data_IF_262873393268
#
_entry.id   IF_262873393268
#
_cell.length_a   1.000
_cell.length_b   1.000
_cell.length_c   1.000
_cell.angle_alpha   90.00
_cell.angle_beta   90.00
_cell.angle_gamma   90.00
#
_symmetry.space_group_name_H-M   'P 1'
#
loop_
_entity.id
_entity.type
_entity.pdbx_description
1 polymer ?
#
# COMPACT_ATOMS: atom_id res chain seq x y z
N UNK A 1 8.29 35.68 6.59
CA UNK A 1 8.11 34.00 6.66
C UNK A 1 9.67 33.50 6.15
N UNK A 2 10.49 33.20 7.12
CA UNK A 2 12.15 32.35 6.85
C UNK A 2 11.74 31.61 5.90
N UNK A 3 12.59 31.81 4.65
CA UNK A 3 13.18 30.79 3.54
C UNK A 3 13.00 29.25 4.25
N UNK A 4 12.20 28.61 3.90
CA UNK A 4 12.06 26.79 3.98
C UNK A 4 13.19 26.51 3.25
N UNK A 5 14.43 26.55 3.72
CA UNK A 5 15.69 26.25 3.10
C UNK A 5 15.56 24.38 2.70
N UNK A 6 14.59 23.70 3.29
CA UNK A 6 13.96 22.59 2.58
C UNK A 6 13.97 21.87 1.74
N UNK A 7 12.45 22.92 1.46
CA UNK A 7 11.96 23.33 0.16
C UNK A 7 12.96 23.85 -0.59
N UNK A 8 14.06 24.73 -0.81
CA UNK A 8 14.37 25.17 -1.35
C UNK A 8 15.53 24.55 -2.06
N UNK A 9 16.00 23.29 -1.43
CA UNK A 9 16.67 22.21 -1.93
C UNK A 9 16.44 21.39 -3.15
N UNK A 10 15.61 20.83 -2.50
CA UNK A 10 14.53 20.07 -3.27
C UNK A 10 14.00 20.21 -4.41
N UNK A 11 13.72 21.69 -4.51
CA UNK A 11 12.95 22.93 -5.54
C UNK A 11 14.33 22.85 -6.80
N UNK A 12 15.09 23.00 -6.35
CA UNK A 12 16.68 22.83 -7.04
C UNK A 12 16.74 21.25 -7.74
N UNK A 13 17.02 20.31 -6.94
CA UNK A 13 16.57 18.45 -7.55
C UNK A 13 15.63 18.55 -8.77
N UNK A 14 13.92 19.19 -8.36
CA UNK A 14 13.62 19.06 -8.77
C UNK A 14 13.49 19.67 -10.25
N UNK A 15 13.87 21.01 -10.19
CA UNK A 15 14.20 21.98 -11.39
C UNK A 15 15.04 20.92 -12.09
N UNK A 16 16.24 20.73 -12.01
CA UNK A 16 17.30 19.72 -12.58
C UNK A 16 16.76 18.45 -12.73
N UNK A 17 16.02 17.64 -12.28
CA UNK A 17 15.47 15.95 -12.96
C UNK A 17 14.35 16.85 -14.08
N UNK A 18 13.65 18.15 -13.98
CA UNK A 18 12.54 18.69 -14.86
C UNK A 18 13.29 19.17 -16.27
N UNK A 19 14.26 19.55 -16.12
CA UNK A 19 15.06 20.36 -17.26
C UNK A 19 15.54 19.26 -17.88
N UNK A 20 16.10 18.07 -17.36
CA UNK A 20 16.72 17.15 -18.01
C UNK A 20 15.62 15.93 -18.70
N UNK A 21 14.97 16.28 -17.99
CA UNK A 21 13.38 15.18 -18.43
C UNK A 21 12.93 15.98 -19.66
N UNK A 22 12.93 17.45 -19.62
CA UNK A 22 12.70 18.18 -20.84
C UNK A 22 13.90 18.11 -22.20
N UNK A 23 14.76 18.00 -22.01
CA UNK A 23 15.63 17.95 -22.47
C UNK A 23 15.87 16.53 -23.53
N UNK A 24 15.60 15.47 -22.88
CA UNK A 24 15.47 14.28 -23.23
C UNK A 24 14.20 13.88 -24.07
N UNK A 25 12.92 14.49 -23.57
CA UNK A 25 12.47 14.59 -24.66
C UNK A 25 12.10 14.79 -25.78
N UNK A 26 13.27 15.40 -26.56
CA UNK A 26 13.74 16.29 -26.90
C UNK A 26 13.94 15.26 -28.47
N UNK A 27 14.54 14.18 -27.78
CA UNK A 27 15.55 12.38 -28.42
C UNK A 27 14.51 12.17 -29.60
N UNK A 28 15.01 11.43 -30.74
CA UNK A 28 14.41 10.96 -31.77
C UNK A 28 13.59 9.57 -31.32
N UNK A 29 13.84 9.02 -30.42
CA UNK A 29 13.31 7.51 -30.17
C UNK A 29 12.17 7.46 -29.29
N UNK A 30 10.98 7.60 -29.47
CA UNK A 30 9.87 7.22 -28.34
C UNK A 30 10.38 6.39 -27.19
N UNK A 31 10.77 5.12 -26.67
CA UNK A 31 10.98 4.32 -25.77
C UNK A 31 12.46 4.45 -25.22
N UNK A 32 13.24 5.33 -25.51
CA UNK A 32 13.84 5.88 -24.88
C UNK A 32 13.66 6.86 -24.07
N UNK A 33 13.09 7.83 -24.97
CA UNK A 33 12.33 8.83 -24.18
C UNK A 33 11.46 8.64 -22.75
N UNK A 34 10.60 7.73 -22.41
CA UNK A 34 9.77 6.79 -21.98
C UNK A 34 10.86 6.33 -20.88
N UNK A 35 11.89 5.56 -20.51
CA UNK A 35 12.55 5.24 -20.30
C UNK A 35 13.33 6.30 -19.29
N UNK A 36 14.06 7.28 -19.85
CA UNK A 36 14.78 8.77 -19.44
C UNK A 36 13.73 9.19 -18.22
N UNK A 37 12.69 9.41 -18.79
CA UNK A 37 11.91 10.04 -18.04
C UNK A 37 11.52 9.51 -16.85
N UNK A 38 11.35 8.05 -16.61
CA UNK A 38 11.02 7.20 -15.50
C UNK A 38 12.24 7.24 -14.53
N UNK A 39 13.16 7.36 -15.46
CA UNK A 39 14.63 7.30 -14.25
C UNK A 39 14.61 8.56 -13.55
N UNK A 40 14.35 9.91 -14.24
CA UNK A 40 14.50 10.84 -13.88
C UNK A 40 13.58 11.57 -12.56
N UNK A 41 12.19 10.86 -12.95
CA UNK A 41 11.13 11.03 -11.81
C UNK A 41 11.32 10.24 -10.83
N UNK A 42 11.86 8.90 -10.30
CA UNK A 42 12.13 7.89 -10.05
C UNK A 42 12.91 8.46 -8.89
N UNK A 43 13.99 9.02 -9.22
CA UNK A 43 15.60 9.74 -8.69
C UNK A 43 14.63 11.31 -7.67
N UNK A 44 13.46 11.89 -8.04
CA UNK A 44 12.75 12.53 -7.16
C UNK A 44 12.52 12.15 -5.72
N UNK A 45 11.93 10.95 -6.15
CA UNK A 45 11.39 10.68 -4.49
C UNK A 45 12.36 9.80 -3.33
N UNK A 46 13.47 9.19 -3.64
CA UNK A 46 14.44 8.72 -3.30
C UNK A 46 15.44 9.53 -2.26
N UNK A 47 15.42 10.43 -2.40
CA UNK A 47 16.43 11.66 -1.24
C UNK A 47 15.38 11.83 0.00
N UNK A 48 13.82 11.18 0.35
CA UNK A 48 12.66 11.73 1.00
C UNK A 48 12.57 10.06 1.48
N UNK A 49 12.97 9.26 1.15
CA UNK A 49 12.57 7.79 1.15
C UNK A 49 13.20 7.22 2.25
N UNK A 50 12.99 6.37 3.33
CA UNK A 50 14.56 6.04 3.86
C UNK A 50 14.72 4.71 3.41
N UNK A 51 15.60 4.05 3.62
CA UNK A 51 16.65 3.02 3.63
C UNK A 51 15.44 2.18 2.94
N UNK A 52 14.84 1.87 3.87
CA UNK A 52 13.77 0.59 3.53
C UNK A 52 12.98 0.91 2.67
N UNK A 53 12.56 1.55 1.88
CA UNK A 53 11.51 1.85 0.86
C UNK A 53 12.48 1.98 -0.80
N UNK A 54 12.46 0.90 -1.23
CA UNK A 54 12.30 1.44 -2.46
C UNK A 54 11.67 1.70 -3.72
N UNK A 55 12.69 2.07 -4.30
CA UNK A 55 12.16 2.50 -5.60
C UNK A 55 12.82 2.05 -6.83
N UNK A 56 11.39 1.02 -7.64
CA UNK A 56 11.89 0.17 -9.12
C UNK A 56 11.04 -0.02 -10.15
N UNK A 57 11.05 -0.71 -10.60
CA UNK A 57 10.04 -0.83 -12.18
C UNK A 57 10.43 -2.00 -12.52
N UNK A 58 8.76 -2.67 -12.96
CA UNK A 58 8.38 -3.93 -12.80
C UNK A 58 6.89 -4.42 -12.61
N UNK A 59 6.83 -5.89 -12.22
CA UNK A 59 5.30 -6.41 -12.37
C UNK A 59 4.51 -6.21 -10.66
N UNK A 60 3.34 -6.25 -10.39
CA UNK A 60 3.41 -6.51 -9.64
C UNK A 60 2.77 -8.04 -9.67
N UNK A 61 2.45 -8.89 -8.37
CA UNK A 61 2.24 -10.25 -8.23
C UNK A 61 1.49 -10.20 -7.03
N UNK A 62 0.31 -10.93 -6.93
CA UNK A 62 -0.56 -11.28 -5.87
C UNK A 62 -0.59 -12.74 -5.41
N UNK A 63 -0.48 -13.68 -4.52
CA UNK A 63 -0.76 -14.98 -4.41
C UNK A 63 -1.68 -15.86 -4.14
N UNK A 64 -2.90 -15.05 -4.26
CA UNK A 64 -3.89 -16.03 -3.81
C UNK A 64 -4.34 -16.57 -5.43
N UNK A 65 -4.36 -15.84 -5.80
CA UNK A 65 -5.15 -16.59 -7.38
C UNK A 65 -3.63 -16.14 -8.56
N UNK A 66 -2.49 -15.68 -8.15
CA UNK A 66 -1.26 -15.39 -9.35
C UNK A 66 -1.37 -14.13 -10.55
N UNK A 67 -2.58 -13.51 -10.11
CA UNK A 67 -2.38 -12.34 -10.77
C UNK A 67 -1.15 -11.59 -10.85
N UNK A 68 -0.89 -11.20 -11.79
CA UNK A 68 0.22 -9.87 -12.35
C UNK A 68 0.08 -8.63 -12.98
N UNK A 69 0.01 -7.83 -12.31
CA UNK A 69 -0.10 -6.85 -13.67
C UNK A 69 0.76 -6.63 -14.70
N UNK A 70 0.46 -5.42 -15.61
CA UNK A 70 1.47 -4.52 -16.21
C UNK A 70 2.58 -4.53 -16.14
N UNK A 71 3.55 -4.23 -16.22
CA UNK A 71 4.74 -3.16 -15.95
C UNK A 71 4.56 -2.01 -15.91
N UNK A 72 4.71 -1.64 -14.31
CA UNK A 72 4.50 -0.01 -13.63
C UNK A 72 6.15 0.33 -13.88
N UNK A 73 5.86 1.72 -14.21
CA UNK A 73 6.63 2.47 -14.64
C UNK A 73 7.93 2.80 -13.31
N UNK A 74 6.80 3.36 -12.29
CA UNK A 74 7.79 3.59 -11.19
C UNK A 74 6.83 2.78 -10.01
N UNK A 75 7.39 1.90 -9.01
CA UNK A 75 6.98 1.41 -8.33
C UNK A 75 7.62 1.55 -6.67
N UNK A 76 7.02 2.15 -5.87
CA UNK A 76 7.78 2.51 -4.27
C UNK A 76 7.11 1.29 -3.49
N UNK A 77 7.88 0.19 -2.90
CA UNK A 77 7.94 -0.78 -2.39
C UNK A 77 8.79 -0.65 -0.64
N UNK A 78 7.85 -1.51 0.25
CA UNK A 78 8.77 -1.65 1.49
C UNK A 78 9.64 -3.17 1.34
N UNK A 79 10.83 -3.22 1.85
CA UNK A 79 11.77 -3.77 1.53
C UNK A 79 11.69 -4.62 2.91
N UNK A 80 10.94 -3.79 4.09
CA UNK A 80 10.95 -4.49 5.90
C UNK A 80 10.04 -5.52 5.67
N UNK A 81 8.28 -5.35 4.96
CA UNK A 81 7.57 -5.73 4.56
C UNK A 81 7.63 -7.28 3.93
N UNK A 82 7.93 -7.22 2.59
CA UNK A 82 8.40 -8.39 1.53
C UNK A 82 9.30 -7.99 0.49
N UNK A 83 10.54 -8.94 0.07
CA UNK A 83 11.36 -8.49 -0.64
C UNK A 83 11.02 -9.09 -2.44
N UNK A 84 11.17 -8.20 -3.05
CA UNK A 84 10.80 -8.25 -4.62
C UNK A 84 12.02 -9.39 -5.07
N UNK A 85 11.62 -10.08 -6.27
CA UNK A 85 12.44 -10.69 -6.83
C UNK A 85 13.40 -9.74 -8.24
N UNK A 86 14.12 -9.39 -7.74
CA UNK A 86 15.16 -8.30 -8.21
C UNK A 86 15.96 -8.99 -9.71
N UNK A 87 15.70 -8.57 -11.05
CA UNK A 87 16.73 -9.52 -12.19
C UNK A 87 17.60 -7.95 -12.22
N UNK A 88 17.54 -6.99 -11.90
CA UNK A 88 18.88 -5.99 -11.49
C UNK A 88 18.69 -5.02 -10.46
N UNK A 89 19.07 -4.05 -10.45
CA UNK A 89 18.99 -2.74 -9.26
C UNK A 89 18.00 -2.56 -8.91
N UNK A 90 17.10 -2.65 -9.74
CA UNK A 90 15.77 -1.99 -9.41
C UNK A 90 14.49 -2.45 -10.64
N UNK A 91 14.46 -3.35 -11.26
CA UNK A 91 13.92 -3.96 -12.19
C UNK A 91 13.55 -5.33 -11.79
N UNK A 92 11.96 -5.61 -11.06
CA UNK A 92 11.55 -7.04 -10.91
C UNK A 92 10.62 -7.22 -10.36
N UNK A 93 10.13 -8.35 -10.18
CA UNK A 93 8.96 -8.61 -9.83
C UNK A 93 8.23 -8.17 -8.20
N UNK A 94 7.30 -7.86 -7.76
CA UNK A 94 7.14 -7.25 -6.40
C UNK A 94 5.51 -7.94 -6.01
N UNK A 95 6.04 -8.58 -4.64
CA UNK A 95 4.39 -8.84 -4.01
C UNK A 95 4.16 -8.01 -3.72
N UNK A 96 2.75 -7.75 -3.94
CA UNK A 96 1.32 -6.63 -3.58
C UNK A 96 1.86 -6.41 -2.11
N UNK A 97 1.89 -6.62 -1.30
CA UNK A 97 1.54 -6.84 0.24
C UNK A 97 3.23 -5.67 0.21
N UNK A 98 4.30 -5.72 -0.78
CA UNK A 98 5.21 -4.78 -0.09
C UNK A 98 5.38 -3.39 -1.12
N UNK A 99 3.84 -3.57 -2.08
CA UNK A 99 3.97 -2.24 -2.69
C UNK A 99 3.15 -1.51 -1.94
N UNK A 100 3.51 0.05 -2.19
CA UNK A 100 2.52 1.34 -1.36
C UNK A 100 2.16 1.99 -2.61
N UNK A 101 2.82 2.39 -3.42
CA UNK A 101 2.73 3.38 -4.75
C UNK A 101 3.12 2.69 -5.76
N UNK A 102 1.90 3.13 -6.84
CA UNK A 102 2.49 3.07 -8.23
C UNK A 102 2.24 4.34 -9.32
N UNK A 103 3.02 5.07 -9.81
CA UNK A 103 3.46 6.01 -10.30
C UNK A 103 3.22 5.78 -12.26
N UNK A 104 2.56 6.00 -12.81
CA UNK A 104 2.31 6.35 -14.04
C UNK A 104 3.34 7.24 -14.77
N UNK A 105 4.24 7.59 -14.99
CA UNK A 105 4.74 8.43 -16.22
C UNK A 105 4.60 9.09 -17.44
N UNK A 106 4.08 9.96 -18.14
CA UNK A 106 3.88 10.53 -19.07
C UNK A 106 4.48 12.14 -20.01
N UNK A 107 4.92 11.76 -20.90
CA UNK A 107 5.48 13.48 -21.10
C UNK A 107 4.64 14.48 -21.41
N UNK A 108 3.04 14.19 -22.15
CA UNK A 108 2.03 15.26 -22.21
C UNK A 108 0.94 13.93 -21.91
N UNK A 109 -0.03 14.63 -20.77
CA UNK A 109 -1.28 14.12 -20.36
C UNK A 109 -2.65 14.22 -21.40
N UNK A 110 -2.86 12.84 -21.73
CA UNK A 110 -4.19 12.96 -22.85
C UNK A 110 -5.66 12.28 -21.73
N UNK A 111 -6.61 12.49 -22.32
CA UNK A 111 -7.64 11.92 -21.28
C UNK A 111 -7.39 10.37 -21.47
N UNK A 112 -7.07 9.90 -22.78
CA UNK A 112 -7.03 8.51 -23.23
C UNK A 112 -5.76 7.97 -21.73
N UNK A 113 -4.83 8.36 -21.56
CA UNK A 113 -3.69 7.95 -20.66
C UNK A 113 -4.51 8.15 -19.34
N UNK A 114 -5.17 9.09 -19.12
CA UNK A 114 -6.13 8.66 -17.89
C UNK A 114 -6.50 7.67 -17.94
N UNK A 115 -7.60 7.61 -18.95
CA UNK A 115 -8.40 5.98 -18.92
C UNK A 115 -7.54 5.09 -18.97
N UNK A 116 -6.34 5.04 -19.55
CA UNK A 116 -5.50 3.49 -19.69
C UNK A 116 -5.17 3.58 -17.92
N UNK A 117 -4.24 4.99 -17.41
CA UNK A 117 -3.85 4.64 -15.81
C UNK A 117 -5.12 4.14 -14.95
N UNK A 118 -6.28 4.67 -15.39
CA UNK A 118 -7.90 4.28 -14.11
C UNK A 118 -7.84 2.79 -14.68
N UNK A 119 -7.65 2.31 -15.61
CA UNK A 119 -8.04 0.58 -15.58
C UNK A 119 -7.10 -0.09 -15.12
N UNK A 120 -5.79 0.32 -15.25
CA UNK A 120 -4.45 0.03 -14.25
C UNK A 120 -4.67 -0.09 -12.96
N UNK A 121 -4.78 0.71 -12.35
CA UNK A 121 -5.15 1.85 -11.30
C UNK A 121 -6.07 0.24 -10.35
N UNK A 122 -7.60 0.25 -11.64
CA UNK A 122 -8.77 -0.56 -11.18
C UNK A 122 -8.39 -2.26 -11.18
N UNK A 123 -7.59 -2.58 -11.95
CA UNK A 123 -7.01 -3.77 -11.84
C UNK A 123 -6.32 -4.15 -11.01
N UNK A 124 -5.11 -3.36 -10.54
CA UNK A 124 -4.63 -3.31 -9.12
C UNK A 124 -5.52 -3.58 -8.19
N UNK A 125 -6.00 -2.37 -8.11
CA UNK A 125 -6.93 -2.10 -6.69
C UNK A 125 -7.78 -3.80 -6.92
N UNK A 126 -8.30 -5.16 -7.61
CA UNK A 126 -8.43 -5.95 -7.58
C UNK A 126 -7.91 -7.57 -7.45
N UNK A 127 -6.68 -7.01 -6.44
CA UNK A 127 -5.81 -8.11 -5.87
C UNK A 127 -5.83 -8.37 -4.84
N UNK A 128 -5.40 -9.52 -4.36
CA UNK A 128 -5.64 -9.79 -2.69
C UNK A 128 -4.42 -9.82 -2.48
N UNK A 129 -4.59 -9.64 -0.82
CA UNK A 129 -3.72 -9.84 0.30
C UNK A 129 -3.25 -10.73 1.03
N UNK A 130 -2.16 -11.35 1.11
CA UNK A 130 -1.55 -12.45 2.34
C UNK A 130 -1.92 -10.92 3.51
N UNK A 131 -2.38 -11.53 4.85
CA UNK A 131 -2.30 -11.19 6.09
C UNK A 131 -1.49 -10.66 6.98
N UNK A 132 -1.13 -9.60 7.37
CA UNK A 132 0.04 -9.92 8.39
C UNK A 132 0.21 -10.19 9.51
N UNK A 133 -0.84 -10.45 10.45
CA UNK A 133 -1.37 -10.45 11.77
C UNK A 133 -1.68 -12.31 11.87
N UNK A 134 -1.84 -12.60 12.81
CA UNK A 134 -2.08 -13.92 13.32
C UNK A 134 -2.50 -14.08 14.47
N UNK A 135 -3.28 -15.34 14.53
CA UNK A 135 -3.95 -15.60 15.80
C UNK A 135 -2.80 -16.21 16.43
N UNK A 136 -3.24 -17.12 17.92
CA UNK A 136 -1.91 -17.51 18.48
C UNK A 136 -1.79 -18.89 18.26
N UNK A 137 -2.87 -19.67 17.55
CA UNK A 137 -2.99 -20.76 16.66
C UNK A 137 -2.10 -20.80 15.65
N UNK A 138 -1.21 -19.50 15.42
CA UNK A 138 -1.05 -19.30 13.84
C UNK A 138 -1.24 -19.49 12.78
N UNK A 139 -3.14 -19.35 12.67
CA UNK A 139 -4.28 -19.27 11.86
C UNK A 139 -4.13 -17.51 11.21
N UNK A 140 -4.63 -16.98 10.21
CA UNK A 140 -4.61 -16.00 9.72
C UNK A 140 -5.77 -15.10 10.43
N UNK A 141 -5.14 -13.84 11.09
CA UNK A 141 -5.93 -12.68 11.48
C UNK A 141 -6.30 -11.78 10.85
N UNK A 142 -7.83 -11.78 10.28
CA UNK A 142 -8.68 -10.76 9.90
C UNK A 142 -8.14 -9.40 10.14
N UNK A 143 -7.71 -8.31 9.76
CA UNK A 143 -7.35 -6.97 9.70
C UNK A 143 -7.66 -6.17 8.58
N UNK A 144 -8.23 -4.93 8.83
CA UNK A 144 -7.72 -3.73 7.37
C UNK A 144 -6.58 -3.54 6.52
N UNK A 145 -6.30 -3.76 5.51
CA UNK A 145 -5.07 -3.65 4.63
C UNK A 145 -5.47 -2.57 3.41
N UNK A 146 -4.80 -1.49 3.24
CA UNK A 146 -5.35 -0.33 2.46
C UNK A 146 -4.63 -1.28 1.59
N UNK A 147 -5.12 -0.50 -0.16
CA UNK A 147 -4.65 -0.99 -0.81
C UNK A 147 -3.90 -0.25 -1.63
N UNK A 148 -2.82 -0.65 -2.59
CA UNK A 148 -1.49 0.16 -3.62
C UNK A 148 -2.36 1.33 -3.89
N UNK A 149 -1.37 2.72 -3.57
CA UNK A 149 -1.96 3.41 -3.70
C UNK A 149 -1.81 4.18 -5.90
N UNK A 150 -2.31 4.32 -6.73
CA UNK A 150 -1.95 4.45 -8.28
C UNK A 150 -2.11 5.99 -7.93
N UNK A 151 -0.95 6.66 -8.47
CA UNK A 151 -0.74 8.20 -9.11
C UNK A 151 -0.20 8.41 -10.72
N UNK A 152 -0.89 9.37 -11.18
CA UNK A 152 -0.05 9.66 -12.67
C UNK A 152 0.31 10.86 -12.64
N UNK A 153 1.94 11.05 -12.77
CA UNK A 153 2.93 12.06 -13.68
C UNK A 153 2.76 12.27 -14.68
N UNK A 154 2.80 13.91 -15.47
CA UNK A 154 3.18 14.56 -16.22
C UNK A 154 3.60 15.41 -16.57
N UNK A 155 4.72 15.67 -17.70
CA UNK A 155 5.39 16.73 -17.91
C UNK A 155 4.72 18.00 -18.68
N UNK A 156 3.37 17.52 -19.29
CA UNK A 156 2.65 18.69 -20.24
C UNK A 156 1.32 18.14 -19.62
N UNK A 157 0.52 18.74 -20.37
CA UNK A 157 -1.03 18.33 -20.37
C UNK A 157 -1.38 18.99 -21.96
N UNK A 158 -2.39 18.06 -22.54
CA UNK A 158 -3.43 18.89 -23.28
C UNK A 158 -4.48 19.95 -23.04
N UNK A 159 -4.89 19.66 -22.42
CA UNK A 159 -5.57 20.65 -21.39
C UNK A 159 -5.18 22.48 -21.83
N UNK A 160 -6.22 23.17 -22.36
CA UNK A 160 -5.45 24.50 -22.87
C UNK A 160 -6.92 25.31 -22.25
N UNK A 161 -5.73 26.61 -21.68
CA UNK A 161 -7.30 27.48 -20.50
C UNK A 161 -7.34 27.28 -19.49
N UNK A 162 -8.77 27.49 -18.91
CA UNK A 162 -8.56 27.54 -17.28
C UNK A 162 -9.66 27.10 -17.07
N UNK A 163 -11.07 26.64 -17.83
CA UNK A 163 -12.14 26.04 -18.16
C UNK A 163 -12.63 24.67 -17.40
N UNK A 164 -11.44 23.89 -17.74
CA UNK A 164 -11.67 22.40 -17.34
C UNK A 164 -10.06 22.01 -16.50
N UNK A 165 -10.38 21.30 -15.00
CA UNK A 165 -8.76 20.84 -14.44
C UNK A 165 -8.66 19.38 -14.77
N UNK A 166 -7.72 19.23 -14.65
CA UNK A 166 -7.40 17.86 -14.85
C UNK A 166 -8.34 16.84 -13.70
N UNK A 167 -8.46 17.10 -12.64
CA UNK A 167 -9.53 16.49 -12.14
C UNK A 167 -11.11 15.84 -12.50
N UNK A 168 -11.35 17.49 -12.89
CA UNK A 168 -12.40 17.42 -13.55
C UNK A 168 -12.45 16.48 -15.22
N UNK A 169 -11.71 16.48 -15.84
CA UNK A 169 -10.83 15.55 -17.13
C UNK A 169 -10.90 14.20 -16.89
N UNK A 170 -10.38 13.52 -15.56
CA UNK A 170 -10.38 12.30 -15.23
C UNK A 170 -11.83 11.97 -14.58
N UNK A 171 -12.94 13.30 -13.59
CA UNK A 171 -13.85 12.47 -13.17
C UNK A 171 -14.98 12.08 -14.23
N UNK A 172 -14.50 12.85 -15.23
CA UNK A 172 -15.61 12.43 -16.94
C UNK A 172 -14.84 10.83 -17.05
N UNK A 173 -14.47 10.11 -16.50
CA UNK A 173 -14.08 9.01 -16.76
C UNK A 173 -14.42 8.10 -16.08
N UNK A 174 -14.70 8.21 -14.90
CA UNK A 174 -15.23 6.65 -13.73
C UNK A 174 -16.74 7.68 -13.40
N UNK A 175 -17.06 8.78 -13.40
CA UNK A 175 -18.37 9.32 -12.57
C UNK A 175 -19.10 9.07 -13.60
N UNK A 176 -20.46 8.55 -12.89
CA UNK A 176 -21.06 8.02 -12.05
C UNK A 176 -20.97 6.84 -11.59
N UNK A 177 -20.62 6.06 -12.62
CA UNK A 177 -20.69 4.71 -12.62
C UNK A 177 -19.51 3.70 -11.89
N UNK A 178 -18.57 4.64 -11.43
CA UNK A 178 -17.07 4.08 -11.12
C UNK A 178 -16.58 4.74 -9.97
N UNK A 179 -15.02 4.21 -9.48
CA UNK A 179 -14.53 4.87 -8.22
C UNK A 179 -13.40 5.51 -9.08
N UNK A 180 -13.05 6.51 -8.32
CA UNK A 180 -11.53 7.39 -8.51
C UNK A 180 -10.04 6.60 -8.01
N UNK A 181 -9.70 5.37 -9.07
CA UNK A 181 -8.81 4.43 -8.61
C UNK A 181 -7.22 4.84 -8.32
N UNK A 182 -7.26 5.88 -9.26
CA UNK A 182 -6.01 6.87 -9.14
C UNK A 182 -6.61 8.00 -7.80
N UNK A 183 -5.37 8.06 -7.05
CA UNK A 183 -5.66 8.92 -5.89
C UNK A 183 -4.95 10.18 -5.82
N UNK A 184 -3.75 10.30 -6.90
CA UNK A 184 -3.43 11.54 -7.44
C UNK A 184 -3.20 11.90 -8.57
N UNK A 185 -3.19 13.26 -9.17
CA UNK A 185 -2.48 13.60 -10.81
C UNK A 185 -1.69 15.05 -10.62
N UNK A 186 -0.31 15.28 -11.00
CA UNK A 186 0.06 15.50 -10.89
C UNK A 186 0.95 16.07 -12.42
N UNK A 187 0.57 17.46 -12.99
CA UNK A 187 1.22 17.92 -14.06
C UNK A 187 2.79 19.21 -14.00
N UNK A 188 3.39 18.54 -14.36
CA UNK A 188 4.55 19.75 -13.54
C UNK A 188 4.31 20.88 -14.86
N UNK A 189 4.22 22.04 -13.99
CA UNK A 189 3.83 23.32 -14.13
C UNK A 189 2.37 23.93 -14.20
N UNK A 190 1.36 22.91 -13.84
CA UNK A 190 0.18 23.40 -13.97
C UNK A 190 -0.10 22.93 -12.56
N UNK A 191 -0.32 21.59 -11.86
CA UNK A 191 -0.97 21.13 -10.65
C UNK A 191 -0.68 20.34 -10.02
N UNK A 192 -0.88 19.75 -8.83
CA UNK A 192 -0.83 18.58 -8.01
C UNK A 192 -2.48 18.62 -7.77
N UNK A 193 -2.98 17.37 -8.14
CA UNK A 193 -4.29 17.14 -7.44
C UNK A 193 -4.33 15.62 -6.91
N UNK A 194 -4.85 15.76 -5.77
CA UNK A 194 -5.34 14.43 -4.67
C UNK A 194 -6.83 14.10 -4.03
N UNK A 195 -7.22 13.17 -4.46
CA UNK A 195 -8.46 12.76 -3.65
C UNK A 195 -8.32 12.53 -2.02
N UNK A 196 -9.13 13.13 -1.30
CA UNK A 196 -9.09 13.28 0.13
C UNK A 196 -10.43 12.51 0.47
N UNK A 197 -10.82 11.72 -0.18
CA UNK A 197 -12.07 10.49 0.16
C UNK A 197 -13.56 11.54 0.07
N UNK A 198 -13.65 12.67 -0.13
CA UNK A 198 -14.83 13.79 -0.80
C UNK A 198 -14.51 14.28 -1.70
N UNK A 199 -13.53 15.04 -1.84
CA UNK A 199 -13.06 15.75 -2.75
C UNK A 199 -11.49 15.77 -3.55
N UNK A 200 -11.67 16.11 -4.64
CA UNK A 200 -10.43 16.36 -5.74
C UNK A 200 -9.85 18.36 -5.06
N UNK A 201 -8.61 17.85 -4.51
CA UNK A 201 -7.67 18.91 -3.54
C UNK A 201 -6.74 19.61 -4.41
N UNK A 202 -6.36 20.43 -4.66
CA UNK A 202 -5.22 20.73 -5.65
C UNK A 202 -4.44 21.69 -4.56
N UNK A 203 -3.18 21.97 -5.64
CA UNK A 203 -1.97 22.27 -5.20
C UNK A 203 -1.24 22.99 -6.65
N UNK A 204 -1.13 24.75 -7.05
CA UNK A 204 -0.79 24.46 -8.32
C UNK A 204 0.91 25.44 -7.69
N UNK A 205 1.04 25.64 -6.55
CA UNK A 205 2.40 26.36 -6.16
C UNK A 205 2.66 27.59 -6.25
N UNK A 206 3.19 28.11 -5.30
CA UNK A 206 3.54 30.08 -5.87
C UNK A 206 4.83 29.95 -6.81
N UNK A 207 5.97 29.03 -6.63
CA UNK A 207 7.11 28.93 -7.41
C UNK A 207 6.91 27.88 -8.36
N UNK A 208 7.60 27.74 -9.28
CA UNK A 208 7.92 26.42 -10.01
C UNK A 208 8.36 25.76 -9.41
N UNK A 209 7.59 24.08 -10.17
CA UNK A 209 7.17 23.11 -9.71
C UNK A 209 7.14 23.14 -8.60
N UNK A 210 6.13 23.29 -7.46
CA UNK A 210 5.60 23.30 -6.34
C UNK A 210 4.62 22.55 -6.04
N UNK A 211 4.05 22.29 -6.90
CA UNK A 211 3.18 21.25 -7.48
C UNK A 211 4.00 19.55 -7.56
N UNK A 212 4.92 19.55 -7.81
CA UNK A 212 6.03 18.28 -7.69
C UNK A 212 6.34 18.25 -6.51
N UNK A 213 6.55 19.13 -5.95
CA UNK A 213 7.29 19.01 -4.45
C UNK A 213 5.76 18.71 -3.49
N UNK A 214 4.58 19.05 -3.50
CA UNK A 214 3.68 18.86 -3.16
C UNK A 214 3.21 17.31 -3.57
N UNK A 215 3.31 16.53 -4.19
CA UNK A 215 3.45 14.94 -5.35
C UNK A 215 4.16 14.83 -3.92
N UNK A 216 5.40 14.87 -3.55
CA UNK A 216 6.05 14.28 -2.87
C UNK A 216 6.21 14.62 -1.36
N UNK A 217 5.59 15.43 -0.91
CA UNK A 217 5.30 15.46 0.52
C UNK A 217 4.00 14.20 0.25
N UNK A 218 2.69 14.92 -0.27
CA UNK A 218 1.66 13.43 -0.38
C UNK A 218 2.21 12.58 -0.18
N UNK A 219 3.00 11.75 -0.92
CA UNK A 219 4.14 10.60 -1.05
C UNK A 219 4.01 10.03 0.44
N UNK A 220 4.92 11.36 0.64
CA UNK A 220 5.73 11.05 1.97
C UNK A 220 4.74 11.16 2.99
N UNK A 221 4.32 11.46 3.19
CA UNK A 221 3.49 12.13 4.59
C UNK A 221 2.06 10.60 4.72
N UNK A 222 1.99 9.79 3.68
CA UNK A 222 0.75 8.88 3.64
C UNK A 222 1.75 7.82 3.19
N UNK A 223 2.64 7.35 2.77
CA UNK A 223 3.00 5.99 2.52
C UNK A 223 3.15 4.88 3.72
N UNK A 224 3.39 5.75 5.07
CA UNK A 224 3.90 4.84 5.97
C UNK A 224 2.83 4.06 6.97
N UNK A 225 1.38 4.67 6.40
CA UNK A 225 -0.07 4.25 6.73
C UNK A 225 -0.08 3.06 6.03
N UNK A 226 0.16 3.25 4.81
CA UNK A 226 -0.25 1.87 4.06
C UNK A 226 0.63 1.10 4.38
N UNK A 227 1.98 1.21 4.58
CA UNK A 227 2.47 0.16 5.01
C UNK A 227 2.94 -0.41 6.38
N UNK A 228 1.97 0.46 7.60
CA UNK A 228 1.89 0.20 8.59
C UNK A 228 -0.02 -0.67 8.41
N UNK A 229 -0.15 -0.71 7.43
CA UNK A 229 -1.60 -1.80 8.16
C UNK A 229 -1.29 -2.92 7.20
N UNK A 230 0.39 -3.18 6.32
CA UNK A 230 0.86 -4.82 6.01
C UNK A 230 0.68 -5.24 7.08
N UNK A 231 1.56 -5.09 8.29
CA UNK A 231 2.25 -5.98 9.64
C UNK A 231 3.17 -6.63 8.86
N UNK A 232 3.20 -8.15 9.09
CA UNK A 232 4.22 -8.45 8.97
C UNK A 232 3.53 -10.53 8.03
N UNK A 233 3.34 -10.28 6.57
CA UNK A 233 2.86 -11.20 5.48
C UNK A 233 3.94 -12.01 5.68
N UNK A 234 3.54 -13.51 5.63
CA UNK A 234 4.98 -14.32 5.59
C UNK A 234 5.07 -14.29 4.05
N UNK A 235 6.57 -14.44 3.72
CA UNK A 235 7.30 -14.65 2.91
C UNK A 235 7.18 -16.06 2.42
N UNK A 236 7.14 -16.80 2.80
CA UNK A 236 6.55 -18.48 2.72
C UNK A 236 5.88 -18.64 1.71
N UNK A 237 4.49 -18.16 1.87
CA UNK A 237 3.20 -18.13 0.72
C UNK A 237 3.72 -18.14 -0.64
N UNK A 238 4.92 -17.29 -0.87
CA UNK A 238 5.34 -16.95 -2.54
C UNK A 238 6.44 -17.69 -2.90
N UNK A 239 7.03 -19.06 -1.85
CA UNK A 239 8.27 -19.74 -1.76
C UNK A 239 7.59 -21.42 -1.77
N UNK A 240 7.07 -21.50 -0.74
CA UNK A 240 6.71 -22.77 -0.27
C UNK A 240 5.10 -23.15 -1.55
N UNK A 241 5.53 -24.57 -1.79
CA UNK A 241 4.15 -25.30 -1.98
C UNK A 241 3.66 -25.40 -1.17
N UNK A 242 1.79 -25.68 -1.29
CA UNK A 242 0.70 -25.66 -0.92
C UNK A 242 0.38 -27.53 -1.06
N UNK A 243 1.38 -28.24 -1.54
CA UNK A 243 1.70 -29.09 -1.49
C UNK A 243 2.58 -29.62 -0.66
N UNK A 244 2.04 -31.36 -0.43
CA UNK A 244 3.25 -32.38 0.83
C UNK A 244 3.05 -31.41 2.39
N UNK A 245 2.70 -30.61 2.55
CA UNK A 245 1.88 -30.72 4.14
C UNK A 245 1.41 -31.81 4.74
N UNK A 246 1.62 -32.26 5.86
CA UNK A 246 1.70 -32.96 6.63
C UNK A 246 1.72 -33.04 8.25
N UNK A 247 1.05 -33.86 9.11
CA UNK A 247 1.39 -33.56 10.22
C UNK A 247 2.17 -34.68 10.90
N UNK A 248 3.09 -34.28 11.53
CA UNK A 248 4.30 -35.14 12.07
C UNK A 248 3.62 -35.55 13.66
N UNK A 249 4.27 -35.90 14.74
CA UNK A 249 4.30 -36.38 15.67
C UNK A 249 3.48 -35.34 16.59
N UNK A 250 2.51 -35.18 17.18
CA UNK A 250 2.00 -34.15 18.45
C UNK A 250 3.03 -33.99 19.03
N UNK A 251 3.21 -32.27 19.54
CA UNK A 251 4.81 -31.79 20.19
C UNK A 251 3.87 -31.67 21.64
N UNK A 252 2.88 -31.20 21.92
CA UNK A 252 2.12 -30.79 22.85
C UNK A 252 0.92 -30.42 22.33
N UNK A 253 -0.56 -31.14 23.28
CA UNK A 253 -1.63 -30.41 22.98
C UNK A 253 -1.69 -29.02 23.67
N UNK A 254 -2.34 -28.24 22.85
CA UNK A 254 -2.89 -26.34 23.17
C UNK A 254 -4.17 -26.85 22.85
N UNK A 255 -4.55 -26.19 23.82
CA UNK A 255 -6.00 -25.27 23.99
C UNK A 255 -6.25 -24.18 23.37
N UNK A 256 -7.31 -23.87 22.72
CA UNK A 256 -7.24 -22.30 22.29
C UNK A 256 -9.25 -22.03 22.85
N UNK A 257 -9.31 -20.31 22.84
CA UNK A 257 -10.69 -20.05 23.16
C UNK A 257 -10.82 -19.15 21.95
N UNK A 258 -12.27 -19.69 21.16
CA UNK A 258 -12.71 -18.32 20.34
C UNK A 258 -13.49 -17.25 21.05
N UNK A 259 -12.88 -16.17 20.52
CA UNK A 259 -13.35 -14.74 21.01
C UNK A 259 -14.27 -13.99 20.03
N UNK A 260 -14.97 -13.46 20.09
CA UNK A 260 -15.94 -12.46 19.67
C UNK A 260 -15.60 -10.65 20.23
N UNK A 261 -15.31 -9.87 19.50
CA UNK A 261 -15.43 -8.11 19.90
C UNK A 261 -16.69 -7.75 20.40
N UNK A 262 -16.91 -7.80 21.07
CA UNK A 262 -18.54 -7.20 21.79
C UNK A 262 -18.93 -5.60 21.10
N UNK A 263 -18.44 -5.37 20.49
CA UNK A 263 -18.38 -3.84 19.37
C UNK A 263 -18.93 -4.62 18.35
N UNK A 264 -17.79 -5.03 17.26
CA UNK A 264 -17.87 -5.63 15.85
C UNK A 264 -18.18 -6.68 15.28
N UNK A 265 -18.19 -7.52 16.57
CA UNK A 265 -18.33 -8.83 16.49
C UNK A 265 -17.10 -9.86 15.21
N UNK A 266 -15.91 -9.28 15.14
CA UNK A 266 -14.92 -9.48 14.28
C UNK A 266 -14.50 -11.09 15.58
N UNK A 267 -13.86 -11.67 15.01
CA UNK A 267 -13.47 -13.46 15.72
C UNK A 267 -11.66 -13.48 15.87
N UNK A 268 -11.24 -13.68 17.35
CA UNK A 268 -10.08 -14.32 16.92
C UNK A 268 -10.37 -16.02 17.75
N UNK A 269 -8.87 -16.36 17.87
CA UNK A 269 -8.65 -17.75 18.55
C UNK A 269 -7.23 -16.99 19.57
N UNK A 270 -7.58 -17.88 20.70
CA UNK A 270 -6.23 -17.33 22.04
C UNK A 270 -6.37 -18.18 22.67
N UNK A 271 -4.95 -18.86 23.15
CA UNK A 271 -4.29 -19.50 24.31
C UNK A 271 -4.10 -18.70 25.62
N UNK A 272 -5.29 -18.20 26.21
CA UNK A 272 -4.96 -17.25 27.31
C UNK A 272 -4.10 -17.86 28.62
N UNK A 273 -3.29 -17.52 29.21
CA UNK A 273 -2.32 -17.87 30.37
C UNK A 273 -3.50 -17.54 31.38
N UNK A 274 -3.13 -17.88 32.75
CA UNK A 274 -3.82 -17.50 33.95
C UNK A 274 -2.75 -17.16 34.91
N UNK A 275 -1.43 -17.26 35.06
CA UNK A 275 -0.70 -16.84 35.82
C UNK A 275 -0.54 -18.51 36.74
N UNK A 276 -0.46 -19.50 35.86
CA UNK A 276 0.02 -20.89 37.03
C UNK A 276 -1.22 -21.58 37.76
N UNK A 277 -2.08 -21.25 37.63
CA UNK A 277 -3.42 -21.39 38.16
C UNK A 277 -4.25 -22.32 38.13
N UNK A 278 -4.64 -23.21 38.86
CA UNK A 278 -5.94 -24.25 38.26
C UNK A 278 -7.12 -23.80 38.86
N UNK A 279 -7.97 -23.42 37.65
CA UNK A 279 -9.40 -23.21 37.77
C UNK A 279 -10.33 -23.83 37.19
N UNK A 280 -11.70 -23.18 37.49
CA UNK A 280 -12.73 -23.56 36.45
C UNK A 280 -13.38 -22.07 35.85
N UNK A 281 -13.99 -21.22 35.08
CA UNK A 281 -14.36 -20.13 34.93
C UNK A 281 -16.22 -20.69 34.30
N UNK A 282 -16.27 -20.06 35.59
CA UNK A 282 -17.95 -20.37 34.75
C UNK A 282 -18.33 -18.26 34.54
N UNK A 283 -18.74 -18.80 32.81
CA UNK A 283 -19.27 -17.50 32.15
C UNK A 283 -18.40 -17.35 31.01
N UNK A 284 -17.61 -15.84 30.60
CA UNK A 284 -17.25 -15.67 29.99
C UNK A 284 -15.38 -15.66 30.15
N UNK A 285 -14.67 -15.73 29.12
CA UNK A 285 -13.45 -15.09 29.39
C UNK A 285 -12.83 -13.86 28.72
N UNK A 286 -12.28 -13.21 29.33
CA UNK A 286 -11.88 -12.14 28.42
C UNK A 286 -10.76 -11.64 28.36
N UNK A 287 -9.62 -11.28 27.76
CA UNK A 287 -8.68 -10.99 27.26
C UNK A 287 -8.20 -9.57 27.17
N UNK A 288 -7.28 -9.10 27.68
CA UNK A 288 -6.60 -7.60 28.18
C UNK A 288 -6.44 -7.23 26.44
N UNK A 289 -6.36 -8.05 25.45
CA UNK A 289 -6.23 -7.23 23.63
C UNK A 289 -7.39 -6.59 23.59
N UNK A 290 -7.07 -5.20 23.17
CA UNK A 290 -8.26 -4.68 22.51
C UNK A 290 -8.32 -4.80 20.55
N UNK A 291 -9.50 -4.82 20.49
CA UNK A 291 -10.21 -4.63 19.10
C UNK A 291 -10.09 -3.52 18.32
N UNK A 292 -9.36 -3.56 17.45
CA UNK A 292 -8.90 -2.06 16.20
C UNK A 292 -10.49 -1.44 16.22
N UNK A 293 -11.51 -1.49 16.97
CA UNK A 293 -12.84 -0.71 16.71
C UNK A 293 -12.76 -0.25 18.36
N UNK A 294 -12.25 -0.28 19.11
CA UNK A 294 -11.66 0.29 20.71
C UNK A 294 -12.58 -1.12 21.31
N UNK A 295 -13.26 -2.14 21.07
CA UNK A 295 -14.10 -3.20 21.84
C UNK A 295 -13.02 -4.62 22.16
N UNK A 296 -13.53 -5.09 23.05
CA UNK A 296 -12.75 -6.05 24.18
C UNK A 296 -13.20 -7.37 23.30
N UNK A 297 -12.39 -8.60 23.57
CA UNK A 297 -12.54 -9.99 23.13
C UNK A 297 -13.36 -10.83 24.28
N UNK A 298 -14.07 -11.06 24.34
CA UNK A 298 -15.02 -11.92 25.15
C UNK A 298 -15.06 -13.39 23.99
N UNK A 299 -15.42 -14.50 25.40
CA UNK A 299 -15.55 -15.49 24.69
C UNK A 299 -17.02 -15.80 25.11
N UNK A 300 -17.51 -16.91 24.41
CA UNK A 300 -19.04 -17.83 24.66
C UNK A 300 -19.37 -17.51 26.09
N UNK A 301 -20.21 -17.61 26.37
CA UNK A 301 -21.03 -17.77 28.12
C UNK A 301 -20.53 -19.16 28.13
N UNK A 302 -20.11 -20.09 29.36
CA UNK A 302 -19.22 -21.80 29.74
C UNK A 302 -18.87 -21.96 30.55
N UNK A 303 -18.43 -23.18 30.42
CA UNK A 303 -17.64 -23.52 31.59
C UNK A 303 -16.33 -23.89 31.26
N UNK A 304 -14.98 -23.41 31.41
CA UNK A 304 -13.90 -23.25 30.91
C UNK A 304 -12.65 -24.28 31.91
N UNK A 305 -12.04 -25.33 32.11
CA UNK A 305 -11.05 -25.79 32.75
C UNK A 305 -9.54 -24.91 32.27
N UNK A 306 -9.28 -24.13 33.41
CA UNK A 306 -7.79 -23.71 33.46
C UNK A 306 -7.12 -25.10 34.18
N UNK A 307 -5.69 -25.27 34.10
CA UNK A 307 -4.47 -26.69 34.52
C UNK A 307 -3.16 -25.90 34.41
N UNK A 308 -3.01 -25.45 35.87
CA UNK A 308 -1.33 -25.02 35.37
C UNK A 308 -1.20 -23.89 34.78
N UNK A 309 -2.50 -22.60 34.67
CA UNK A 309 -2.11 -21.82 33.99
C UNK A 309 -2.50 -21.84 32.63
N UNK A 310 -2.91 -23.13 32.03
CA UNK A 310 -3.23 -23.26 30.42
C UNK A 310 -5.01 -24.08 30.27
N UNK A 311 -5.40 -23.30 29.67
CA UNK A 311 -6.56 -24.44 28.93
C UNK A 311 -6.36 -25.49 29.11
N UNK A 312 -7.38 -26.34 29.41
CA UNK A 312 -7.12 -27.92 29.77
C UNK A 312 -8.82 -28.74 28.47
N UNK A 313 -9.21 -27.84 28.06
CA UNK A 313 -10.32 -28.25 26.96
C UNK A 313 -10.39 -27.24 25.76
N UNK A 314 -10.91 -27.91 24.94
CA UNK A 314 -10.85 -27.17 23.17
C UNK A 314 -12.25 -26.12 23.65
N UNK A 315 -12.89 -25.47 23.06
CA UNK A 315 -13.65 -25.24 21.88
C UNK A 315 -15.00 -26.09 21.44
N UNK A 316 -15.71 -26.66 22.11
CA UNK A 316 -17.05 -27.03 21.00
C UNK A 316 -17.62 -26.02 20.80
#
# INVERSE_FOLDING_TARGET
MGKNKYQDFLRAKVQGALAEAKAASNLSHQGVKGTILEILISKLFRPLLPSDIGVGTGQIIENHTGKISTQMDIVLYDKSILPPVLFDESTGIFPVEAVLYTIEVKTTLTKQDLRIAHDSAKFLNSFLYLPGLKNEDGSDKHHSIDKVKSVIFALNTTLTGNRLTEADRYKSIYYPDDEPYLVAICVAGDSYWFNDGRFWRYHKGEKEYDEVLSLIGGVSNTYKSVASSRHKPDLGNYIISDEGWGNGAESKKLHYVKLACNQCSIEQISSPTFGGQTLTITGKININEKCQCGGTFESSDGVYKVVNGELAEDYN
#
